data_IF_103393988448
#
_entry.id   IF_103393988448
#
_cell.length_a   1.000
_cell.length_b   1.000
_cell.length_c   1.000
_cell.angle_alpha   90.00
_cell.angle_beta   90.00
_cell.angle_gamma   90.00
#
_symmetry.space_group_name_H-M   'P 1'
#
loop_
_entity.id
_entity.type
_entity.pdbx_description
1 polymer ?
#
# COMPACT_ATOMS: atom_id res chain seq x y z
N UNK A 1 28.58 7.64 -5.33
CA UNK A 1 27.11 7.46 -4.94
C UNK A 1 26.74 6.62 -5.65
N UNK A 2 26.74 5.38 -4.98
CA UNK A 2 26.20 3.87 -5.02
C UNK A 2 24.57 3.70 -5.40
N UNK A 3 24.16 4.67 -6.29
CA UNK A 3 22.69 4.34 -6.65
C UNK A 3 22.80 3.88 -7.87
N UNK A 4 23.87 3.25 -8.49
CA UNK A 4 23.66 2.23 -10.02
C UNK A 4 23.85 0.93 -9.98
N UNK A 5 23.95 0.94 -8.77
CA UNK A 5 24.07 -0.82 -8.58
C UNK A 5 22.67 -1.94 -7.93
N UNK A 6 21.97 -1.30 -7.22
CA UNK A 6 21.05 -1.80 -6.65
C UNK A 6 19.40 -2.12 -7.90
N UNK A 7 20.22 -3.47 -8.84
CA UNK A 7 19.09 -3.55 -9.39
C UNK A 7 18.27 -4.51 -8.46
N UNK A 8 17.96 -4.57 -7.42
CA UNK A 8 17.36 -5.90 -6.59
C UNK A 8 16.35 -4.88 -5.22
N UNK A 9 16.60 -3.40 -5.43
CA UNK A 9 16.14 -2.92 -4.44
C UNK A 9 16.18 -3.16 -2.88
N UNK A 10 17.42 -3.36 -2.51
CA UNK A 10 17.72 -3.85 -1.03
C UNK A 10 19.51 -2.74 -1.21
N UNK A 11 19.63 -2.22 0.03
CA UNK A 11 20.68 -1.88 -0.03
C UNK A 11 21.32 -2.79 0.77
N UNK A 12 22.61 -3.09 0.73
CA UNK A 12 23.35 -3.82 1.63
C UNK A 12 24.26 -3.15 2.34
N UNK A 13 23.27 -3.72 3.72
CA UNK A 13 23.58 -3.02 5.05
C UNK A 13 25.46 -2.61 5.33
N UNK A 14 25.92 -1.50 5.36
CA UNK A 14 27.53 -1.35 5.07
C UNK A 14 27.99 -1.31 6.43
N UNK A 15 28.57 -2.62 7.46
CA UNK A 15 28.88 -2.38 8.52
C UNK A 15 29.29 -1.06 9.33
N UNK A 16 29.07 -1.10 10.52
CA UNK A 16 29.55 0.15 11.28
C UNK A 16 30.77 1.11 11.25
N UNK A 17 31.63 0.38 11.02
CA UNK A 17 33.31 0.25 10.40
C UNK A 17 33.82 1.02 9.40
N UNK A 18 32.91 1.19 8.30
CA UNK A 18 33.15 1.27 7.06
C UNK A 18 32.02 3.05 7.02
N UNK A 19 31.07 2.91 7.75
CA UNK A 19 30.14 4.25 7.80
C UNK A 19 31.33 5.85 8.05
N UNK A 20 30.98 6.48 7.06
CA UNK A 20 31.72 8.03 7.11
C UNK A 20 30.77 8.87 8.44
N UNK A 21 31.06 9.87 9.30
CA UNK A 21 30.11 10.79 9.78
C UNK A 21 30.26 12.02 8.90
N UNK A 22 29.08 12.95 8.83
CA UNK A 22 29.05 13.94 8.17
C UNK A 22 28.55 15.20 9.09
N UNK A 23 28.70 16.55 8.93
CA UNK A 23 27.95 17.24 9.35
C UNK A 23 27.34 18.23 8.36
N UNK A 24 25.55 18.51 8.96
CA UNK A 24 24.68 19.23 8.23
C UNK A 24 25.15 21.08 8.28
N UNK A 25 24.74 21.86 7.44
CA UNK A 25 24.82 23.20 7.82
C UNK A 25 24.61 23.65 9.87
N UNK A 26 23.90 22.63 9.90
CA UNK A 26 23.46 23.46 11.44
C UNK A 26 23.75 22.72 12.30
N UNK A 27 24.68 21.56 12.08
CA UNK A 27 25.38 21.10 12.83
C UNK A 27 25.47 19.32 13.28
N UNK A 28 24.25 19.06 12.53
CA UNK A 28 23.59 17.57 12.76
C UNK A 28 24.45 16.38 12.14
N UNK A 29 24.98 15.67 12.59
CA UNK A 29 25.99 14.38 12.13
C UNK A 29 24.52 13.68 11.50
N UNK A 30 25.21 13.36 10.54
CA UNK A 30 24.55 12.56 9.51
C UNK A 30 25.65 11.53 8.88
N UNK A 31 25.35 10.20 8.70
CA UNK A 31 25.71 8.64 8.23
C UNK A 31 25.33 8.90 6.65
N UNK A 32 26.93 8.07 6.09
CA UNK A 32 26.49 7.50 4.72
C UNK A 32 26.05 6.07 5.12
N UNK A 33 26.45 5.26 3.73
CA UNK A 33 26.31 3.42 3.71
C UNK A 33 25.14 2.69 3.91
N UNK A 34 23.53 3.77 3.67
CA UNK A 34 22.47 2.86 3.85
C UNK A 34 21.49 3.30 3.26
N UNK A 35 22.04 4.56 2.14
CA UNK A 35 20.37 5.71 2.29
C UNK A 35 19.94 6.48 3.02
N UNK A 36 19.21 7.74 2.62
CA UNK A 36 18.78 8.64 4.00
C UNK A 36 18.02 8.02 4.51
N UNK A 37 18.04 8.03 5.66
CA UNK A 37 17.25 7.61 7.21
C UNK A 37 16.15 8.82 7.28
N UNK A 38 15.04 8.37 7.33
CA UNK A 38 13.91 9.62 7.75
C UNK A 38 14.30 9.75 9.15
N UNK A 39 14.16 11.40 9.73
CA UNK A 39 14.29 11.83 10.81
C UNK A 39 12.94 11.42 11.75
N UNK A 40 11.68 11.27 10.37
CA UNK A 40 10.20 10.65 10.96
C UNK A 40 9.68 9.76 10.30
N UNK A 41 9.86 8.35 10.60
CA UNK A 41 9.30 7.64 9.96
C UNK A 41 8.04 7.72 9.82
N UNK A 42 7.24 7.31 8.61
CA UNK A 42 5.88 7.24 8.55
C UNK A 42 5.74 6.02 8.08
N UNK A 43 4.41 5.29 8.76
CA UNK A 43 4.44 3.86 7.87
C UNK A 43 3.78 3.79 6.57
N UNK A 44 4.32 2.98 5.81
CA UNK A 44 4.11 3.02 4.04
C UNK A 44 2.48 2.52 4.22
N UNK A 45 1.66 3.33 3.86
CA UNK A 45 0.24 2.40 3.45
C UNK A 45 0.54 1.73 2.22
N UNK A 46 -0.29 0.40 2.32
CA UNK A 46 -0.13 -0.27 0.86
C UNK A 46 -1.33 -0.57 0.70
N UNK A 47 -1.97 -0.93 -0.98
CA UNK A 47 -2.84 -1.11 -1.35
C UNK A 47 -2.79 -2.75 -1.38
N UNK A 48 -3.90 -3.27 -1.04
CA UNK A 48 -4.15 -4.98 -0.59
C UNK A 48 -3.56 -5.47 -2.00
N UNK A 49 -3.21 -6.73 -1.70
CA UNK A 49 -3.18 -7.92 -2.83
C UNK A 49 -4.10 -8.02 -3.71
N UNK A 50 -5.31 -7.57 -3.22
CA UNK A 50 -6.53 -8.09 -3.33
C UNK A 50 -7.33 -6.68 -4.64
N UNK A 51 -7.04 -5.86 -3.92
CA UNK A 51 -7.33 -4.44 -5.08
C UNK A 51 -5.92 -4.64 -5.78
N UNK A 52 -4.86 -5.05 -5.68
CA UNK A 52 -4.02 -4.62 -6.47
C UNK A 52 -4.39 -5.90 -7.72
N UNK A 53 -4.91 -6.97 -7.34
CA UNK A 53 -4.99 -7.78 -7.93
C UNK A 53 -6.74 -7.23 -9.14
N UNK A 54 -7.26 -6.98 -8.41
CA UNK A 54 -8.76 -6.23 -9.65
C UNK A 54 -7.77 -5.30 -10.37
N UNK A 55 -7.51 -4.20 -9.88
CA UNK A 55 -6.88 -3.24 -11.07
C UNK A 55 -6.08 -3.72 -12.04
N UNK A 56 -5.04 -5.17 -11.65
CA UNK A 56 -4.20 -5.69 -12.91
C UNK A 56 -4.92 -6.49 -13.73
N UNK A 57 -5.96 -6.58 -13.66
CA UNK A 57 -7.05 -7.76 -13.92
C UNK A 57 -7.97 -6.87 -15.41
N UNK A 58 -7.95 -5.36 -14.87
CA UNK A 58 -9.33 -4.82 -15.76
C UNK A 58 -10.48 -4.18 -15.08
N UNK A 59 -10.45 -4.92 -14.17
CA UNK A 59 -11.65 -4.96 -13.02
C UNK A 59 -11.66 -3.27 -13.20
N UNK A 60 -11.41 -2.47 -12.17
CA UNK A 60 -11.26 -1.68 -12.07
C UNK A 60 -11.77 -0.38 -13.36
N UNK A 61 -10.91 -0.55 -13.98
CA UNK A 61 -11.01 0.32 -15.45
C UNK A 61 -12.29 -0.34 -16.16
N UNK A 62 -12.81 -1.24 -16.26
CA UNK A 62 -13.60 -1.79 -16.65
C UNK A 62 -14.87 -1.29 -16.57
N UNK A 63 -15.42 -1.48 -15.28
CA UNK A 63 -15.95 -0.71 -13.91
C UNK A 63 -15.98 1.15 -13.96
N UNK A 64 -14.92 1.42 -14.23
CA UNK A 64 -14.79 3.44 -14.06
C UNK A 64 -15.65 3.45 -15.81
N UNK A 65 -15.13 2.87 -16.35
CA UNK A 65 -15.87 2.66 -18.11
C UNK A 65 -17.36 2.48 -18.28
N UNK A 66 -17.97 1.97 -17.12
CA UNK A 66 -19.28 1.48 -17.16
C UNK A 66 -19.97 2.88 -16.40
N UNK A 67 -19.25 3.01 -15.52
CA UNK A 67 -19.65 4.03 -14.29
C UNK A 67 -19.53 5.80 -15.14
N UNK A 68 -19.21 5.90 -15.86
CA UNK A 68 -18.44 7.69 -17.03
C UNK A 68 -19.46 7.24 -17.67
N UNK A 69 -20.37 6.36 -18.75
CA UNK A 69 -20.98 6.24 -19.67
C UNK A 69 -22.66 6.44 -18.60
N UNK A 70 -22.50 5.78 -17.44
CA UNK A 70 -23.95 6.48 -16.45
C UNK A 70 -23.91 7.70 -16.24
N UNK A 71 -22.83 8.07 -16.27
CA UNK A 71 -22.75 9.76 -15.64
C UNK A 71 -22.21 10.52 -16.71
N UNK A 72 -22.68 10.92 -17.91
CA UNK A 72 -22.47 11.85 -18.71
C UNK A 72 -22.03 13.69 -18.52
N UNK A 73 -21.05 13.92 -18.81
CA UNK A 73 -21.16 15.09 -17.80
C UNK A 73 -21.00 15.78 -16.57
N UNK A 74 -21.03 14.38 -15.70
CA UNK A 74 -20.82 14.66 -14.46
C UNK A 74 -19.58 15.57 -14.15
N UNK A 75 -19.86 16.62 -13.21
CA UNK A 75 -18.73 17.57 -12.25
C UNK A 75 -18.28 16.77 -11.06
N UNK A 76 -17.41 16.44 -11.01
CA UNK A 76 -16.39 16.30 -9.46
C UNK A 76 -15.94 16.72 -8.97
N UNK A 77 -15.69 17.25 -7.47
CA UNK A 77 -14.50 17.86 -7.06
C UNK A 77 -13.59 16.80 -6.42
N UNK A 78 -12.04 17.02 -7.18
CA UNK A 78 -11.04 16.40 -7.30
C UNK A 78 -11.11 16.00 -5.99
N UNK A 79 -10.92 16.81 -4.57
CA UNK A 79 -10.48 16.43 -3.53
C UNK A 79 -11.05 15.59 -2.74
N UNK A 80 -12.42 15.91 -3.18
CA UNK A 80 -13.53 14.68 -1.96
C UNK A 80 -14.56 14.27 -2.94
N UNK A 81 -14.01 13.61 -4.14
CA UNK A 81 -14.83 13.16 -4.70
C UNK A 81 -14.63 11.62 -3.85
N UNK A 82 -15.68 10.68 -3.92
CA UNK A 82 -15.87 9.18 -3.42
C UNK A 82 -16.94 8.89 -3.99
N UNK A 83 -16.89 7.21 -4.89
CA UNK A 83 -17.97 6.64 -5.14
C UNK A 83 -19.51 6.62 -4.18
N UNK A 84 -20.60 6.07 -4.27
CA UNK A 84 -21.21 5.97 -3.39
C UNK A 84 -21.03 4.73 -3.16
N UNK A 85 -21.96 4.15 -1.59
CA UNK A 85 -22.73 2.64 -1.00
C UNK A 85 -23.04 2.11 -2.59
N UNK A 86 -24.23 2.88 -3.13
CA UNK A 86 -24.61 2.28 -3.82
C UNK A 86 -23.82 1.95 -5.89
N UNK A 87 -22.89 2.95 -5.88
CA UNK A 87 -22.17 2.68 -6.57
C UNK A 87 -21.31 1.53 -6.65
N UNK A 88 -20.06 1.35 -5.07
CA UNK A 88 -20.05 0.10 -4.46
C UNK A 88 -20.93 -1.27 -4.67
N UNK A 89 -22.13 -1.13 -4.52
CA UNK A 89 -22.99 -2.23 -4.60
C UNK A 89 -22.96 -2.72 -6.13
N UNK A 90 -23.22 -1.76 -7.34
CA UNK A 90 -23.22 -2.37 -8.18
C UNK A 90 -21.52 -2.93 -8.93
N UNK A 91 -20.26 -2.36 -8.48
CA UNK A 91 -19.56 -2.64 -8.72
C UNK A 91 -19.61 -4.02 -7.90
N UNK A 92 -19.81 -4.09 -6.80
CA UNK A 92 -19.91 -5.92 -6.29
C UNK A 92 -20.52 -6.76 -7.14
N UNK A 93 -21.73 -6.16 -7.75
CA UNK A 93 -22.70 -6.85 -8.45
C UNK A 93 -21.84 -7.32 -9.92
N UNK A 94 -20.95 -6.16 -10.48
CA UNK A 94 -20.19 -6.75 -11.40
C UNK A 94 -19.06 -7.81 -11.45
N UNK A 95 -18.58 -7.64 -10.32
CA UNK A 95 -17.83 -9.00 -9.76
C UNK A 95 -18.39 -10.04 -9.79
N UNK A 96 -19.60 -10.56 -9.57
CA UNK A 96 -20.07 -11.84 -8.94
C UNK A 96 -19.34 -12.86 -10.46
N UNK A 97 -19.72 -12.81 -11.28
CA UNK A 97 -19.06 -13.84 -12.90
C UNK A 97 -17.56 -13.92 -12.79
N UNK A 98 -17.02 -12.68 -11.76
CA UNK A 98 -15.85 -12.91 -12.28
C UNK A 98 -14.87 -13.59 -11.80
N UNK A 99 -13.73 -14.40 -12.06
CA UNK A 99 -12.69 -15.01 -11.50
C UNK A 99 -11.80 -14.31 -11.32
N UNK A 100 -11.43 -14.27 -9.74
CA UNK A 100 -10.06 -13.69 -9.27
C UNK A 100 -9.39 -14.20 -8.66
N UNK A 101 -8.04 -14.93 -9.65
CA UNK A 101 -7.20 -15.66 -9.39
C UNK A 101 -6.37 -14.99 -7.61
N UNK A 102 -6.92 -14.50 -6.65
CA UNK A 102 -6.20 -14.44 -5.80
C UNK A 102 -6.03 -15.61 -4.64
N UNK A 103 -5.11 -15.12 -3.73
CA UNK A 103 -4.79 -16.30 -2.91
C UNK A 103 -3.92 -15.10 -1.95
N UNK A 104 -5.07 -15.41 -0.63
CA UNK A 104 -4.34 -14.42 0.59
C UNK A 104 -3.00 -14.92 1.11
N UNK A 105 -2.00 -14.81 1.81
CA UNK A 105 -0.68 -14.71 2.67
C UNK A 105 -1.13 -15.26 3.28
N UNK A 106 -2.19 -16.15 4.25
CA UNK A 106 -2.51 -17.04 5.46
C UNK A 106 -2.83 -18.36 4.65
N UNK A 107 -3.32 -18.65 3.53
CA UNK A 107 -3.66 -19.77 2.81
C UNK A 107 -2.00 -20.26 1.37
N UNK A 108 -1.28 -19.08 1.18
CA UNK A 108 0.14 -19.87 0.88
C UNK A 108 0.98 -20.10 2.07
N UNK A 109 1.03 -19.48 3.15
CA UNK A 109 1.54 -19.87 4.37
C UNK A 109 1.22 -21.35 4.83
N UNK A 110 -0.65 -21.57 4.33
CA UNK A 110 -0.97 -22.79 5.24
C UNK A 110 -0.21 -23.97 4.13
N UNK A 111 -0.38 -23.37 3.14
CA UNK A 111 0.41 -24.51 2.01
C UNK A 111 1.56 -24.51 2.02
N UNK A 112 2.23 -24.11 2.62
CA UNK A 112 3.76 -23.84 2.99
C UNK A 112 3.54 -25.23 3.90
N UNK A 113 3.48 -24.74 4.84
CA UNK A 113 3.23 -25.43 6.35
C UNK A 113 2.71 -27.12 6.15
N UNK A 114 1.52 -27.18 5.74
CA UNK A 114 1.14 -28.52 5.05
C UNK A 114 2.41 -29.55 4.33
N UNK A 115 3.12 -28.89 3.24
CA UNK A 115 3.77 -29.55 2.99
C UNK A 115 5.36 -29.99 3.56
N UNK A 116 5.46 -28.84 4.25
CA UNK A 116 6.83 -28.97 5.27
C UNK A 116 5.92 -29.96 6.61
N UNK A 117 5.06 -30.26 6.84
CA UNK A 117 4.87 -31.31 7.97
C UNK A 117 4.48 -32.74 7.12
N UNK A 118 4.15 -32.91 5.75
CA UNK A 118 4.20 -34.04 5.09
C UNK A 118 5.48 -34.59 4.94
N UNK A 119 6.16 -33.42 4.45
CA UNK A 119 8.11 -33.65 4.46
C UNK A 119 8.73 -34.41 5.76
N UNK A 120 8.30 -34.04 7.14
CA UNK A 120 8.74 -34.15 8.16
C UNK A 120 7.49 -35.46 8.86
N UNK A 121 7.03 -35.68 8.32
CA UNK A 121 5.80 -37.05 8.13
C UNK A 121 4.91 -37.01 9.36
N UNK A 122 4.84 -35.73 9.85
CA UNK A 122 3.50 -35.62 10.95
C UNK A 122 1.89 -35.48 10.39
N UNK A 123 1.80 -36.48 9.83
CA UNK A 123 0.65 -37.09 8.85
C UNK A 123 -0.77 -36.95 9.81
N UNK A 124 -0.34 -36.94 11.00
CA UNK A 124 -1.39 -37.11 12.46
C UNK A 124 -1.86 -35.08 11.87
N UNK A 125 -1.39 -34.12 11.37
CA UNK A 125 -1.97 -33.03 11.69
C UNK A 125 -2.93 -32.42 9.98
N UNK A 126 -3.00 -33.75 9.22
CA UNK A 126 -3.21 -33.32 7.83
C UNK A 126 -5.54 -33.07 8.18
N UNK A 127 -6.33 -33.53 9.17
CA UNK A 127 -7.28 -33.14 9.19
C UNK A 127 -7.60 -31.56 9.97
N UNK A 128 -6.43 -31.04 11.04
CA UNK A 128 -6.39 -29.74 11.79
C UNK A 128 -6.22 -29.09 10.22
N UNK A 129 -5.24 -29.12 9.59
CA UNK A 129 -4.89 -28.62 8.43
C UNK A 129 -6.26 -28.52 7.55
N UNK A 130 -6.87 -29.43 7.11
CA UNK A 130 -8.00 -29.46 6.12
C UNK A 130 -9.07 -28.60 6.95
N UNK A 131 -9.29 -28.86 8.31
CA UNK A 131 -10.32 -27.66 8.85
C UNK A 131 -9.95 -26.13 8.84
N UNK A 132 -8.56 -25.70 9.07
CA UNK A 132 -8.17 -24.32 9.34
C UNK A 132 -8.51 -23.47 7.76
N UNK A 133 -8.16 -24.92 6.57
CA UNK A 133 -8.27 -24.50 5.02
C UNK A 133 -9.77 -24.24 4.83
N UNK A 134 -10.52 -24.86 5.07
CA UNK A 134 -11.94 -24.86 4.85
C UNK A 134 -12.56 -23.72 5.58
N UNK A 135 -12.38 -22.98 6.73
CA UNK A 135 -12.25 -21.74 7.39
C UNK A 135 -12.19 -20.44 7.23
N UNK A 136 -11.02 -20.93 5.95
CA UNK A 136 -10.83 -19.51 5.67
C UNK A 136 -11.24 -19.05 4.11
N UNK A 137 -12.25 -18.01 4.27
CA UNK A 137 -12.74 -17.23 3.58
C UNK A 137 -12.25 -15.95 2.76
N UNK A 138 -11.41 -16.86 1.28
CA UNK A 138 -10.96 -15.86 0.57
C UNK A 138 -11.29 -15.72 -0.44
N UNK A 139 -12.69 -16.23 -0.86
CA UNK A 139 -13.48 -15.89 -1.58
C UNK A 139 -13.66 -14.20 -2.09
N UNK A 140 -13.98 -13.97 -3.59
CA UNK A 140 -14.53 -12.90 -4.05
C UNK A 140 -15.20 -11.91 -3.49
N UNK A 141 -16.35 -12.30 -3.04
CA UNK A 141 -17.86 -11.64 -2.07
C UNK A 141 -16.95 -11.15 -0.86
N UNK A 142 -16.33 -11.89 0.11
CA UNK A 142 -15.86 -11.38 1.37
C UNK A 142 -14.35 -11.02 1.21
N UNK A 143 -13.54 -10.69 0.52
CA UNK A 143 -12.55 -9.74 0.13
C UNK A 143 -13.09 -8.45 -0.60
N UNK A 144 -14.15 -8.67 -1.40
CA UNK A 144 -14.66 -7.30 -1.21
C UNK A 144 -14.90 -6.43 -0.33
N UNK A 145 -15.80 -7.44 0.66
CA UNK A 145 -16.17 -6.53 2.00
C UNK A 145 -14.82 -6.48 2.90
N UNK A 146 -13.70 -7.15 3.14
CA UNK A 146 -12.48 -7.10 3.63
C UNK A 146 -12.30 -5.97 3.43
N UNK A 147 -11.75 -5.55 1.89
CA UNK A 147 -10.82 -4.66 1.43
C UNK A 147 -11.58 -3.49 0.94
N UNK A 148 -13.06 -3.08 1.11
CA UNK A 148 -13.41 -2.40 0.71
C UNK A 148 -13.25 -0.73 0.34
N UNK A 149 -12.83 -0.23 1.38
CA UNK A 149 -12.09 1.03 1.73
C UNK A 149 -10.71 1.11 0.14
N UNK A 150 -10.12 0.03 0.15
CA UNK A 150 -9.29 0.07 -0.49
C UNK A 150 -9.67 0.13 -2.21
N UNK A 151 -10.68 -0.95 -2.55
CA UNK A 151 -10.93 -1.42 -3.27
C UNK A 151 -11.79 0.14 -4.07
N UNK A 152 -12.83 1.13 -3.29
CA UNK A 152 -13.32 2.01 -3.33
C UNK A 152 -11.78 3.04 -3.65
N UNK A 153 -10.64 3.20 -3.47
CA UNK A 153 -9.73 4.22 -3.53
C UNK A 153 -9.48 3.86 -4.85
N UNK A 154 -9.19 2.82 -5.35
CA UNK A 154 -9.07 2.56 -6.80
C UNK A 154 -9.95 2.77 -7.46
N UNK A 155 -11.16 2.67 -7.72
CA UNK A 155 -12.45 3.04 -8.36
C UNK A 155 -12.04 4.28 -8.50
N UNK A 156 -12.29 5.36 -7.40
CA UNK A 156 -11.82 6.32 -7.03
C UNK A 156 -10.96 6.93 -8.29
N UNK A 157 -9.78 6.71 -7.92
CA UNK A 157 -8.49 7.00 -8.80
C UNK A 157 -8.68 6.82 -10.20
N UNK A 158 -8.92 5.27 -10.63
CA UNK A 158 -8.95 5.16 -11.65
C UNK A 158 -10.51 6.54 -12.31
N UNK A 159 -11.76 6.86 -11.58
CA UNK A 159 -12.38 7.56 -12.49
C UNK A 159 -11.57 9.51 -12.28
N UNK A 160 -11.18 9.55 -10.81
CA UNK A 160 -10.21 10.90 -11.00
C UNK A 160 -9.66 10.97 -12.55
N UNK A 161 -8.44 9.53 -12.70
CA UNK A 161 -7.76 9.81 -13.92
C UNK A 161 -8.23 10.07 -14.97
N UNK A 162 -9.75 9.71 -14.99
CA UNK A 162 -10.16 10.42 -16.17
C UNK A 162 -10.88 11.77 -16.85
N UNK A 163 -10.94 12.50 -15.04
CA UNK A 163 -11.23 13.58 -15.59
C UNK A 163 -10.27 15.00 -15.43
N UNK A 164 -9.16 14.40 -14.58
CA UNK A 164 -7.70 15.37 -14.45
C UNK A 164 -6.69 14.80 -14.16
N UNK A 165 -6.61 13.31 -14.63
CA UNK A 165 -5.48 12.80 -15.12
C UNK A 165 -4.03 12.74 -14.11
N UNK A 166 -3.27 12.02 -14.18
CA UNK A 166 -2.42 12.19 -12.76
C UNK A 166 -2.64 13.12 -11.70
N UNK A 167 -2.15 14.28 -12.21
CA UNK A 167 -2.67 15.36 -11.63
C UNK A 167 -3.49 15.61 -10.24
N UNK A 168 -4.79 14.92 -11.05
CA UNK A 168 -5.83 15.32 -10.04
C UNK A 168 -5.66 14.27 -8.85
N UNK A 169 -5.33 12.72 -9.45
CA UNK A 169 -5.02 11.44 -8.65
C UNK A 169 -3.93 11.78 -7.33
N UNK A 170 -2.88 12.68 -7.60
CA UNK A 170 -2.11 13.26 -7.00
C UNK A 170 -3.27 14.28 -6.00
N UNK A 171 -3.57 14.89 -6.57
CA UNK A 171 -4.39 16.02 -5.58
C UNK A 171 -5.49 15.31 -4.70
N UNK A 172 -6.10 14.45 -5.21
CA UNK A 172 -6.83 13.73 -4.29
C UNK A 172 -5.93 12.96 -3.10
N UNK A 173 -4.98 11.81 -3.42
CA UNK A 173 -4.32 11.24 -2.57
C UNK A 173 -3.73 12.44 -1.50
N UNK A 174 -3.26 13.43 -1.93
CA UNK A 174 -3.10 14.60 -0.63
C UNK A 174 -3.97 14.86 0.23
N UNK A 175 -5.07 14.70 0.49
CA UNK A 175 -6.21 15.05 1.52
C UNK A 175 -5.91 14.08 2.46
N UNK A 176 -5.17 12.91 2.62
CA UNK A 176 -5.69 11.92 3.84
C UNK A 176 -3.92 11.50 3.29
N UNK A 177 -3.13 11.92 3.37
CA UNK A 177 -1.58 11.59 3.11
C UNK A 177 -1.00 11.82 4.64
N UNK A 178 -0.57 10.56 5.06
CA UNK A 178 0.18 10.55 6.37
C UNK A 178 1.52 11.68 6.36
N UNK A 179 2.11 11.32 5.21
CA UNK A 179 3.09 12.16 4.87
C UNK A 179 3.05 13.43 5.27
N UNK A 180 2.46 14.00 3.83
CA UNK A 180 1.61 15.22 4.28
C UNK A 180 1.11 15.92 5.32
N UNK A 181 -0.09 15.20 6.17
CA UNK A 181 -0.33 15.56 7.41
C UNK A 181 0.77 15.63 8.45
N UNK A 182 1.95 14.71 8.53
CA UNK A 182 3.07 15.03 9.20
C UNK A 182 3.51 16.10 9.12
N UNK A 183 4.15 16.69 8.14
CA UNK A 183 5.40 17.64 7.20
C UNK A 183 4.32 18.99 7.53
N UNK A 184 2.80 19.35 7.67
CA UNK A 184 2.34 20.08 7.80
C UNK A 184 2.66 20.30 9.40
N UNK A 185 2.13 19.33 10.16
CA UNK A 185 2.38 19.06 11.41
C UNK A 185 3.78 19.81 12.23
N UNK A 186 4.85 19.24 11.54
CA UNK A 186 6.22 19.59 11.92
C UNK A 186 6.62 21.15 11.44
N UNK A 187 6.04 21.47 10.35
CA UNK A 187 5.91 22.93 10.03
C UNK A 187 5.18 23.82 10.56
N UNK A 188 4.24 23.62 11.72
CA UNK A 188 3.19 24.36 12.53
C UNK A 188 4.06 24.81 13.56
N UNK A 189 5.19 23.89 13.88
CA UNK A 189 5.78 23.64 15.17
C UNK A 189 7.11 23.48 15.25
N UNK A 190 7.98 24.90 15.30
CA UNK A 190 9.08 25.52 14.83
C UNK A 190 10.03 24.69 15.75
N UNK A 191 9.87 24.53 16.71
CA UNK A 191 10.75 23.86 17.89
C UNK A 191 10.91 22.86 17.66
N UNK A 192 10.24 21.99 17.13
CA UNK A 192 10.35 20.50 16.34
C UNK A 192 11.02 20.59 15.15
N UNK A 193 10.82 21.06 14.77
CA UNK A 193 11.73 21.84 12.79
C UNK A 193 12.92 21.84 13.67
N UNK A 194 13.38 22.64 14.39
CA UNK A 194 14.50 22.98 14.70
C UNK A 194 15.40 22.34 14.83
N UNK A 195 14.90 21.14 15.95
CA UNK A 195 15.00 20.06 16.62
C UNK A 195 15.54 19.19 15.56
N UNK A 196 15.06 18.46 14.64
CA UNK A 196 15.09 17.82 13.79
C UNK A 196 16.37 18.08 12.69
N UNK A 197 16.65 19.43 12.21
CA UNK A 197 17.13 20.50 11.49
C UNK A 197 18.58 20.24 12.37
N UNK A 198 18.85 20.04 13.76
CA UNK A 198 20.11 20.50 14.31
C UNK A 198 20.58 18.99 15.08
N UNK A 199 19.96 18.60 15.67
CA UNK A 199 19.78 17.24 16.20
C UNK A 199 19.71 15.93 15.56
N UNK A 200 20.62 14.85 16.21
CA UNK A 200 20.73 13.65 15.72
C UNK A 200 19.96 12.71 16.45
N UNK A 201 18.90 12.91 16.00
CA UNK A 201 17.41 11.49 17.41
C UNK A 201 17.70 10.06 16.80
N UNK A 202 18.03 10.09 15.72
CA UNK A 202 17.79 8.64 14.50
C UNK A 202 19.13 7.85 14.97
N UNK A 203 18.77 6.73 15.52
CA UNK A 203 19.61 5.44 15.23
C UNK A 203 20.66 5.02 14.53
N UNK A 204 21.67 5.21 14.53
CA UNK A 204 22.43 3.98 13.38
C UNK A 204 22.16 3.13 13.20
N UNK A 205 21.81 2.78 11.53
CA UNK A 205 21.78 1.42 11.32
C UNK A 205 22.36 -0.01 11.41
#
# INVERSE_FOLDING_TARGET
MDYSHSQEGSVRTVPDSLISEFETRAGRKVYDGGGIMPDIDVEPEYISRFAATLYALGFIEDFGDEYTRRNPGQQIDIRTFSITDADYADFAAFMQDKEVPYESDTRRALKALKKAAEDDRFAELKEQFERVESELKDDTATNLETYREQVIEAINNDIILRHAYTAGVIEHAMADDKGVARAVEVLEHPDEYRHITTEQDTRKK
#
